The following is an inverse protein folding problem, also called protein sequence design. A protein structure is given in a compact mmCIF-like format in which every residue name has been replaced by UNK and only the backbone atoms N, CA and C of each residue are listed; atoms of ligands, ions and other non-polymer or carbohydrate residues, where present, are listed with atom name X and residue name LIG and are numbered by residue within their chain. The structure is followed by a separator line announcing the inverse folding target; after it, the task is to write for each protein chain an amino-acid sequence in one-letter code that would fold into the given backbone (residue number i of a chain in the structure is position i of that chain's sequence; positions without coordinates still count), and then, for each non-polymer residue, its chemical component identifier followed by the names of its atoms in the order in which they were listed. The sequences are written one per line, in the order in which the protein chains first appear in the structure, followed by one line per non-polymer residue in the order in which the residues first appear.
data_IF_640784660057
#
_entry.id   IF_640784660057
#
_cell.length_a   1.000
_cell.length_b   1.000
_cell.length_c   1.000
_cell.angle_alpha   90.00
_cell.angle_beta   90.00
_cell.angle_gamma   90.00
#
_symmetry.space_group_name_H-M   'P 1'
#
loop_
_entity.id
_entity.type
_entity.pdbx_description
1 polymer ?
#
# COMPACT_ATOMS: atom_id res chain seq x y z
N UNK A 1 7.55 30.09 23.13
CA UNK A 1 7.77 28.26 23.39
C UNK A 1 7.08 28.15 21.97
N UNK A 2 7.83 27.92 20.92
CA UNK A 2 7.73 27.75 19.46
C UNK A 2 6.89 26.44 18.77
N UNK A 3 6.03 27.59 17.70
CA UNK A 3 4.87 26.66 17.06
C UNK A 3 4.69 24.94 17.38
N UNK A 4 4.04 24.25 17.57
CA UNK A 4 4.12 22.29 17.23
C UNK A 4 2.97 23.40 15.86
N UNK A 5 3.80 22.20 14.57
CA UNK A 5 3.39 23.08 13.49
C UNK A 5 1.86 22.02 13.25
N UNK A 6 0.95 23.23 13.45
CA UNK A 6 -0.45 23.57 12.40
C UNK A 6 -0.75 23.05 11.24
N UNK A 7 -0.88 22.05 11.10
CA UNK A 7 -1.17 21.62 9.52
C UNK A 7 -2.61 21.71 9.60
N UNK A 8 -2.87 22.71 8.61
CA UNK A 8 -4.35 23.12 8.84
C UNK A 8 -5.34 21.89 8.81
N UNK A 9 -6.39 22.09 9.56
CA UNK A 9 -7.20 21.06 9.58
C UNK A 9 -7.97 20.04 8.52
N UNK A 10 -8.14 21.60 7.12
CA UNK A 10 -8.36 21.11 6.33
C UNK A 10 -7.43 20.14 5.21
N UNK A 11 -6.01 19.94 5.58
CA UNK A 11 -4.70 19.76 4.76
C UNK A 11 -5.22 17.87 5.67
N UNK A 12 -5.26 18.15 6.75
CA UNK A 12 -5.62 17.08 7.45
C UNK A 12 -6.71 15.78 7.02
N UNK A 13 -7.69 16.47 6.49
CA UNK A 13 -8.94 16.12 6.54
C UNK A 13 -8.67 15.88 4.48
N UNK A 14 -8.39 16.14 3.52
CA UNK A 14 -7.52 16.24 2.64
C UNK A 14 -7.02 14.96 2.50
N UNK A 15 -5.49 15.23 2.96
CA UNK A 15 -5.00 13.63 3.53
C UNK A 15 -5.73 11.88 3.53
N UNK A 16 -6.74 12.77 4.23
CA UNK A 16 -7.28 11.29 5.12
C UNK A 16 -8.32 10.85 4.11
N UNK A 17 -8.69 11.68 3.11
CA UNK A 17 -9.63 11.66 2.02
C UNK A 17 -9.25 10.89 0.92
N UNK A 18 -7.80 11.37 0.71
CA UNK A 18 -7.09 10.42 -0.08
C UNK A 18 -6.07 9.61 0.08
N UNK A 19 -6.08 9.21 1.48
CA UNK A 19 -5.85 8.01 1.80
C UNK A 19 -6.91 6.89 1.66
N UNK A 20 -8.24 7.56 2.07
CA UNK A 20 -9.40 6.21 1.87
C UNK A 20 -8.91 5.89 0.65
N UNK A 21 -9.05 6.94 -0.61
CA UNK A 21 -9.49 6.26 -1.66
C UNK A 21 -8.29 5.63 -2.91
N UNK A 22 -6.85 5.73 -1.52
CA UNK A 22 -5.62 5.01 -2.38
C UNK A 22 -5.90 3.65 -2.40
N UNK A 23 -5.40 3.25 -3.59
CA UNK A 23 -5.37 1.75 -4.13
C UNK A 23 -4.36 2.13 -5.11
N UNK A 24 -3.52 0.90 -5.09
CA UNK A 24 -2.48 0.80 -6.20
C UNK A 24 -2.72 1.34 -7.54
N UNK A 25 -3.71 1.18 -8.00
CA UNK A 25 -4.21 1.44 -9.46
C UNK A 25 -3.35 1.05 -10.76
N UNK A 26 -3.03 1.80 -11.10
CA UNK A 26 -1.53 1.41 -12.60
C UNK A 26 -0.46 1.55 -11.91
N UNK A 27 0.13 1.63 -10.62
CA UNK A 27 1.08 1.91 -10.25
C UNK A 27 1.78 0.77 -9.72
N UNK A 28 3.04 1.05 -9.58
CA UNK A 28 4.06 -0.74 -9.24
C UNK A 28 3.32 -0.60 -7.68
N UNK A 29 3.40 -1.78 -7.12
CA UNK A 29 3.49 -1.98 -5.38
C UNK A 29 4.39 -1.15 -5.10
N UNK A 30 5.69 -0.86 -5.49
CA UNK A 30 6.68 -0.16 -4.91
C UNK A 30 6.19 1.17 -4.96
N UNK A 31 5.55 1.96 -5.85
CA UNK A 31 4.97 3.54 -5.71
C UNK A 31 4.08 3.62 -5.32
N UNK A 32 2.94 2.34 -4.78
CA UNK A 32 1.85 2.68 -3.85
C UNK A 32 2.40 2.91 -2.39
N UNK A 33 3.55 1.98 -2.28
CA UNK A 33 4.05 1.41 -0.89
C UNK A 33 4.72 2.99 -0.40
N UNK A 34 4.98 3.60 -1.81
CA UNK A 34 5.99 4.80 -1.15
C UNK A 34 4.65 5.74 -1.21
N UNK A 35 3.77 6.17 -1.68
CA UNK A 35 2.77 7.46 -1.79
C UNK A 35 1.61 6.40 -0.47
N UNK A 36 1.55 5.25 0.04
CA UNK A 36 1.13 5.51 1.19
C UNK A 36 1.40 5.22 2.50
N UNK A 37 2.93 5.68 2.51
CA UNK A 37 3.38 5.67 3.39
C UNK A 37 4.07 7.24 3.87
N UNK A 38 3.95 8.08 2.46
CA UNK A 38 3.17 9.48 2.52
C UNK A 38 2.64 9.94 3.48
N UNK A 39 1.22 9.55 2.91
CA UNK A 39 -0.20 10.12 3.39
C UNK A 39 -0.09 9.08 4.93
N UNK A 40 0.25 8.08 5.23
CA UNK A 40 -0.15 7.50 6.63
C UNK A 40 0.83 8.61 7.70
N UNK A 41 1.88 9.39 6.81
CA UNK A 41 2.41 10.48 8.00
C UNK A 41 1.69 11.24 8.75
N UNK A 42 0.86 11.33 7.51
CA UNK A 42 0.30 12.81 7.65
C UNK A 42 -1.58 12.36 7.99
N UNK A 43 -1.59 11.13 8.10
CA UNK A 43 -2.77 10.87 9.44
C UNK A 43 -2.60 9.56 9.86
N UNK A 44 -1.92 9.73 11.20
CA UNK A 44 -1.30 8.92 11.84
C UNK A 44 -2.64 8.23 12.68
N UNK A 45 -3.53 8.88 12.48
CA UNK A 45 -5.19 8.52 13.44
C UNK A 45 -5.81 7.26 12.36
N UNK A 46 -5.76 7.28 11.08
CA UNK A 46 -6.15 6.26 10.28
C UNK A 46 -5.37 5.36 10.46
N UNK A 47 -4.20 4.76 10.65
CA UNK A 47 -3.40 3.84 11.10
C UNK A 47 -2.35 3.65 12.66
N UNK A 48 -3.71 3.47 13.35
CA UNK A 48 -2.99 3.66 14.79
C UNK A 48 -2.46 2.31 15.57
N UNK A 49 -2.29 1.58 14.69
CA UNK A 49 -1.88 0.15 15.18
C UNK A 49 -1.33 -0.48 13.66
N UNK A 50 -0.08 -1.12 13.97
CA UNK A 50 1.13 -1.53 12.75
C UNK A 50 -0.08 -2.96 12.01
N UNK A 51 -1.07 -3.51 12.69
CA UNK A 51 -2.03 -4.44 11.73
C UNK A 51 -2.93 -4.13 11.59
N UNK A 52 -3.66 -2.62 11.36
CA UNK A 52 -4.21 -1.74 10.62
C UNK A 52 -3.53 -1.42 9.56
N UNK A 53 -2.43 -0.88 9.14
CA UNK A 53 -1.73 -0.50 8.47
C UNK A 53 -1.24 -1.47 7.12
N UNK A 54 -1.34 -3.14 7.68
CA UNK A 54 -0.60 -4.25 6.73
C UNK A 54 -2.15 -4.31 6.36
N UNK A 55 -3.30 -3.95 7.34
CA UNK A 55 -4.45 -4.63 6.59
C UNK A 55 -4.87 -3.75 5.20
N UNK A 56 -4.65 -2.16 5.66
CA UNK A 56 -5.01 -1.17 4.93
C UNK A 56 -4.24 -1.50 3.52
N UNK A 57 -2.87 -1.51 3.53
CA UNK A 57 -2.26 -1.49 2.56
C UNK A 57 -2.17 -2.92 1.45
N UNK A 58 -2.97 -4.36 2.05
CA UNK A 58 -2.85 -5.22 1.24
C UNK A 58 -4.66 -5.30 0.85
N UNK A 59 -5.74 -4.48 1.35
CA UNK A 59 -6.82 -4.04 0.87
C UNK A 59 -6.53 -3.35 -0.63
N UNK A 60 -5.76 -1.85 -0.77
CA UNK A 60 -5.29 -1.51 -1.80
C UNK A 60 -4.18 -1.80 -2.58
N UNK A 61 -3.99 -2.96 -2.24
CA UNK A 61 -2.90 -3.78 -3.53
C UNK A 61 -4.51 -4.03 -4.58
N UNK A 62 -3.64 -4.53 -6.14
CA UNK A 62 -4.70 -5.18 -7.36
C UNK A 62 -4.56 -6.52 -6.39
N UNK A 63 -6.36 -6.54 -7.18
CA UNK A 63 -6.71 -8.09 -6.56
C UNK A 63 -6.48 -9.12 -6.43
N UNK A 64 -5.74 -9.45 -7.68
CA UNK A 64 -4.81 -10.22 -7.52
C UNK A 64 -3.70 -10.64 -7.03
N UNK A 65 -2.85 -10.02 -6.49
CA UNK A 65 -1.87 -9.55 -5.33
C UNK A 65 -2.66 -10.31 -4.13
N UNK A 66 -3.54 -9.47 -3.84
CA UNK A 66 -4.66 -9.41 -2.46
C UNK A 66 -4.97 -10.84 -2.07
N UNK A 67 -5.54 -11.46 -2.95
CA UNK A 67 -5.40 -12.81 -3.23
C UNK A 67 -4.29 -13.63 -2.48
N UNK A 68 -2.89 -13.77 -3.05
CA UNK A 68 -1.90 -14.17 -2.44
C UNK A 68 -1.45 -13.81 -0.90
N UNK A 69 -1.65 -12.45 -0.56
CA UNK A 69 -1.15 -12.01 0.22
C UNK A 69 -2.20 -12.07 1.63
N UNK A 70 -3.36 -12.84 1.43
CA UNK A 70 -4.29 -13.12 2.43
C UNK A 70 -3.96 -13.89 3.52
N UNK A 71 -3.10 -14.65 3.88
CA UNK A 71 -2.29 -15.38 4.90
C UNK A 71 -1.68 -13.90 5.76
N UNK A 72 -1.11 -13.27 5.10
CA UNK A 72 -0.17 -11.46 5.91
C UNK A 72 -1.39 -11.10 6.49
N UNK A 73 -2.72 -11.34 6.08
CA UNK A 73 -3.83 -10.32 6.63
C UNK A 73 -4.21 -11.04 8.44
N UNK A 74 -3.60 -12.72 8.63
CA UNK A 74 -3.68 -13.13 9.83
C UNK A 74 -2.63 -13.22 10.98
N UNK A 75 -1.57 -13.01 9.86
CA UNK A 75 -0.41 -12.77 10.64
C UNK A 75 0.02 -11.90 11.37
N UNK A 76 0.95 -11.20 12.14
CA UNK A 76 1.44 -10.49 12.49
C UNK A 76 3.01 -9.86 11.61
N UNK A 77 2.70 -9.94 10.62
CA UNK A 77 3.97 -9.54 9.38
C UNK A 77 4.36 -7.96 9.84
N UNK A 78 5.63 -7.82 9.67
CA UNK A 78 5.77 -6.25 9.62
C UNK A 78 5.45 -5.57 8.24
N UNK A 79 4.94 -4.49 8.62
CA UNK A 79 4.61 -3.62 7.01
C UNK A 79 5.58 -4.12 5.95
N UNK A 80 7.11 -3.39 6.21
CA UNK A 80 8.16 -3.90 5.23
C UNK A 80 8.46 -5.14 4.97
N UNK A 81 7.92 -6.06 5.32
CA UNK A 81 8.19 -7.88 4.86
C UNK A 81 6.77 -7.87 3.76
N UNK A 82 5.40 -7.28 4.41
CA UNK A 82 4.19 -7.54 3.40
C UNK A 82 5.31 -6.56 2.02
N UNK A 83 5.13 -5.54 2.20
CA UNK A 83 5.51 -5.09 0.29
C UNK A 83 6.99 -5.58 0.26
N UNK A 84 7.79 -5.98 0.55
CA UNK A 84 8.56 -6.94 0.00
C UNK A 84 8.24 -8.32 -0.31
N UNK A 85 6.88 -9.21 -0.01
CA UNK A 85 6.49 -9.79 -0.21
C UNK A 85 5.76 -9.32 -1.63
N UNK A 86 4.85 -8.37 -1.79
CA UNK A 86 4.28 -8.04 -2.55
C UNK A 86 4.61 -7.42 -3.73
N UNK A 87 5.92 -7.05 -3.62
CA UNK A 87 6.81 -6.80 -4.85
C UNK A 87 7.16 -7.51 -5.25
N UNK A 88 7.84 -9.03 -4.75
CA UNK A 88 8.37 -10.26 -5.59
C UNK A 88 6.80 -10.75 -6.10
N UNK A 89 6.10 -10.90 -5.51
CA UNK A 89 4.55 -11.09 -5.96
C UNK A 89 4.35 -10.92 -7.80
N UNK A 90 4.41 -9.08 -7.07
CA UNK A 90 4.47 -8.54 -8.44
C UNK A 90 5.21 -8.77 -9.74
N UNK A 91 7.04 -8.81 -9.53
CA UNK A 91 7.75 -9.16 -10.23
C UNK A 91 7.46 -10.90 -10.98
N UNK A 92 6.91 -11.52 -10.02
CA UNK A 92 6.90 -12.83 -10.32
C UNK A 92 5.63 -13.02 -11.70
N UNK A 93 4.71 -12.04 -11.75
CA UNK A 93 3.30 -11.97 -12.49
C UNK A 93 4.05 -11.28 -13.76
N UNK A 94 4.57 -9.91 -13.66
CA UNK A 94 5.27 -9.38 -14.69
C UNK A 94 6.17 -10.43 -16.09
N UNK A 95 6.69 -11.12 -15.28
CA UNK A 95 7.58 -12.43 -15.91
C UNK A 95 6.50 -13.03 -16.91
N UNK A 96 6.00 -13.55 -15.82
CA UNK A 96 4.87 -14.05 -16.16
C UNK A 96 3.86 -13.71 -17.57
N UNK A 97 3.26 -12.47 -17.66
CA UNK A 97 2.74 -11.32 -18.64
C UNK A 97 3.66 -11.72 -19.72
N UNK A 98 5.13 -10.98 -20.07
CA UNK A 98 6.06 -11.49 -20.84
C UNK A 98 6.09 -12.62 -21.07
N UNK A 99 6.23 -13.55 -20.57
CA UNK A 99 6.69 -14.82 -21.07
C UNK A 99 5.14 -15.48 -21.99
N UNK A 100 4.03 -14.71 -21.81
CA UNK A 100 3.19 -15.37 -22.53
C UNK A 100 2.81 -14.53 -24.17
N UNK A 101 2.96 -13.49 -23.77
CA UNK A 101 3.11 -12.11 -24.95
C UNK A 101 4.28 -12.88 -26.29
N UNK A 102 5.28 -13.15 -25.59
CA UNK A 102 6.70 -13.48 -26.67
C UNK A 102 5.58 -14.89 -27.43
N UNK A 103 4.87 -15.95 -26.79
CA UNK A 103 4.46 -17.38 -28.05
C UNK A 103 3.30 -16.86 -28.09
N UNK A 104 2.66 -15.59 -28.57
CA UNK A 104 2.31 -15.42 -29.71
C UNK A 104 2.43 -15.50 -31.20
N UNK A 105 1.93 -16.27 -31.97
CA UNK A 105 2.32 -16.06 -33.65
C UNK A 105 1.18 -14.96 -33.95
#
# INVERSE_FOLDING_TARGET
MFLREFVPQTHQNECHAEFEQLGQGTMTVLEYAIRFSELSRHAPTLVPIVKERVRRFIEGISYDLKFCMARELQTDTPFQQVVDISRMLECIRGDEKEAKDTKRP
#
